data_IF_755737746728
#
_entry.id   IF_755737746728
#
_cell.length_a   1.000
_cell.length_b   1.000
_cell.length_c   1.000
_cell.angle_alpha   90.00
_cell.angle_beta   90.00
_cell.angle_gamma   90.00
#
_symmetry.space_group_name_H-M   'P 1'
#
loop_
_entity.id
_entity.type
_entity.pdbx_description
1 polymer ?
#
# COMPACT_ATOMS: atom_id res chain seq x y z
N UNK A 1 -3.04 7.71 -5.55
CA UNK A 1 -3.09 5.99 -5.60
C UNK A 1 -3.37 5.80 -7.14
N UNK A 2 -2.73 5.02 -7.52
CA UNK A 2 -2.90 4.06 -8.90
C UNK A 2 -4.22 3.99 -8.90
N UNK A 3 -4.73 3.33 -10.11
CA UNK A 3 -6.13 2.99 -10.29
C UNK A 3 -5.10 1.37 -10.15
N UNK A 4 -4.17 0.64 -10.40
CA UNK A 4 -3.85 -1.06 -10.12
C UNK A 4 -4.10 -0.94 -8.26
N UNK A 5 -3.51 -0.31 -7.73
CA UNK A 5 -3.31 -0.32 -6.10
C UNK A 5 -5.07 -0.07 -5.88
N UNK A 6 -5.86 0.29 -6.38
CA UNK A 6 -7.43 0.08 -5.80
C UNK A 6 -7.81 -0.73 -6.33
N UNK A 7 -7.47 -1.39 -7.60
CA UNK A 7 -8.10 -2.43 -7.81
C UNK A 7 -7.43 -3.62 -6.89
N UNK A 8 -6.10 -3.47 -6.54
CA UNK A 8 -5.47 -4.84 -5.21
C UNK A 8 -6.48 -4.38 -4.34
N UNK A 9 -6.89 -3.18 -3.64
CA UNK A 9 -7.61 -3.06 -2.52
C UNK A 9 -8.32 -3.63 -2.49
N UNK A 10 -9.68 -3.57 -3.28
CA UNK A 10 -11.05 -3.59 -3.67
C UNK A 10 -10.98 -5.58 -3.57
N UNK A 11 -10.17 -6.13 -4.58
CA UNK A 11 -9.78 -7.34 -4.80
C UNK A 11 -8.95 -8.26 -3.54
N UNK A 12 -8.40 -8.08 -2.64
CA UNK A 12 -7.77 -8.72 -1.90
C UNK A 12 -7.74 -7.89 -0.24
N UNK A 13 -7.94 -8.81 0.54
CA UNK A 13 -7.79 -8.50 1.99
C UNK A 13 -6.34 -7.53 2.33
N UNK A 14 -5.93 -7.24 3.48
CA UNK A 14 -4.69 -6.76 3.70
C UNK A 14 -4.18 -7.88 3.80
N UNK A 15 -4.48 -9.32 4.54
CA UNK A 15 -3.64 -10.47 4.90
C UNK A 15 -3.31 -10.86 3.66
N UNK A 16 -3.94 -11.05 2.67
CA UNK A 16 -3.31 -11.42 1.47
C UNK A 16 -2.37 -10.42 0.86
N UNK A 17 -2.74 -9.28 0.60
CA UNK A 17 -1.48 -8.26 -0.12
C UNK A 17 -0.35 -7.91 0.73
N UNK A 18 0.04 -8.36 2.37
CA UNK A 18 0.97 -8.77 2.69
C UNK A 18 1.89 -10.11 2.29
N UNK A 19 0.88 -11.40 2.07
CA UNK A 19 1.26 -12.28 1.79
C UNK A 19 1.74 -12.15 0.25
N UNK A 20 1.32 -11.35 -0.74
CA UNK A 20 1.59 -11.28 -1.99
C UNK A 20 2.90 -10.07 -2.05
N UNK A 21 2.96 -9.49 -1.04
CA UNK A 21 3.93 -8.43 -0.99
C UNK A 21 5.77 -9.38 -0.66
N UNK A 22 5.34 -10.41 -0.10
CA UNK A 22 6.20 -11.47 0.33
C UNK A 22 6.79 -12.09 -0.80
N UNK A 23 5.64 -12.45 -1.15
CA UNK A 23 6.08 -13.69 -2.14
C UNK A 23 6.79 -12.92 -3.55
N UNK A 24 6.55 -11.62 -3.87
CA UNK A 24 6.78 -11.40 -4.83
C UNK A 24 8.59 -11.31 -4.56
N UNK A 25 8.88 -10.81 -3.40
CA UNK A 25 10.43 -10.70 -2.68
C UNK A 25 11.20 -12.13 -3.72
N UNK A 26 10.55 -13.33 -3.31
CA UNK A 26 11.14 -14.67 -3.39
C UNK A 26 10.72 -15.46 -5.02
N UNK A 27 10.37 -14.31 -5.35
CA UNK A 27 9.70 -14.54 -7.22
C UNK A 27 10.59 -14.48 -8.43
N UNK A 28 11.55 -15.38 -8.36
CA UNK A 28 12.71 -15.17 -9.49
C UNK A 28 12.53 -14.41 -10.88
N UNK A 29 11.19 -14.27 -10.94
CA UNK A 29 11.02 -13.64 -12.61
C UNK A 29 10.78 -11.77 -11.77
N UNK A 30 11.05 -11.30 -10.91
CA UNK A 30 10.63 -10.13 -10.27
C UNK A 30 12.56 -9.50 -9.35
N UNK A 31 13.17 -10.79 -9.96
CA UNK A 31 14.43 -10.48 -9.01
C UNK A 31 15.11 -9.70 -10.41
N UNK A 32 15.90 -9.10 -10.34
CA UNK A 32 17.27 -8.63 -10.65
C UNK A 32 18.69 -9.26 -11.16
N UNK A 33 19.05 -10.41 -11.72
CA UNK A 33 20.23 -11.02 -11.41
C UNK A 33 21.44 -9.73 -11.34
N UNK A 34 21.70 -9.26 -10.06
CA UNK A 34 23.13 -8.87 -10.02
C UNK A 34 24.07 -10.25 -8.89
N UNK A 35 25.29 -9.86 -9.17
CA UNK A 35 26.38 -10.46 -9.09
C UNK A 35 26.14 -10.66 -7.44
N UNK A 36 25.63 -11.49 -6.52
CA UNK A 36 25.99 -12.03 -5.19
C UNK A 36 26.03 -10.35 -3.72
N UNK A 37 24.74 -10.12 -3.68
CA UNK A 37 24.36 -9.48 -2.20
C UNK A 37 23.21 -8.58 -2.20
N UNK A 38 22.32 -8.01 -2.88
CA UNK A 38 21.66 -7.49 -3.38
C UNK A 38 20.57 -7.47 -4.04
N UNK A 39 19.48 -7.60 -2.96
CA UNK A 39 17.91 -8.39 -3.37
C UNK A 39 17.31 -7.13 -4.11
N UNK A 40 17.52 -7.01 -5.64
CA UNK A 40 16.74 -5.77 -6.87
C UNK A 40 15.67 -6.41 -6.82
N UNK A 41 14.45 -5.93 -7.07
CA UNK A 41 13.54 -5.85 -7.95
C UNK A 41 14.20 -5.13 -9.49
N UNK A 42 12.98 -6.25 -10.07
CA UNK A 42 12.73 -5.31 -11.89
C UNK A 42 12.21 -4.26 -11.38
N UNK A 43 12.28 -3.80 -12.87
CA UNK A 43 10.90 -2.03 -13.23
C UNK A 43 9.68 -2.74 -12.46
N UNK A 44 9.39 -3.57 -13.03
CA UNK A 44 8.24 -4.56 -12.77
C UNK A 44 7.94 -5.13 -11.70
N UNK A 45 8.77 -5.14 -11.15
CA UNK A 45 8.59 -6.05 -9.99
C UNK A 45 8.26 -4.82 -8.63
N UNK A 46 8.92 -3.49 -9.00
CA UNK A 46 9.11 -2.38 -8.07
C UNK A 46 7.81 -1.94 -8.22
N UNK A 47 7.17 -1.62 -9.22
CA UNK A 47 6.00 -0.95 -9.09
C UNK A 47 4.66 -1.74 -8.63
N UNK A 48 4.81 -3.18 -9.14
CA UNK A 48 4.08 -3.91 -8.35
C UNK A 48 4.26 -4.01 -6.51
N UNK A 49 5.35 -3.72 -6.26
CA UNK A 49 5.68 -3.98 -4.89
C UNK A 49 5.56 -2.27 -4.05
N UNK A 50 5.31 -1.22 -5.34
CA UNK A 50 4.66 -0.17 -4.95
C UNK A 50 3.12 -0.50 -4.99
N UNK A 51 2.50 -1.05 -5.98
CA UNK A 51 0.83 -0.80 -5.81
C UNK A 51 0.25 -1.33 -4.85
N UNK A 52 1.25 -2.80 -4.32
CA UNK A 52 0.70 -3.48 -3.09
C UNK A 52 0.89 -2.50 -2.55
N UNK A 53 1.88 -1.79 -1.70
CA UNK A 53 2.03 -1.25 -0.18
C UNK A 53 1.44 -0.37 -0.61
N UNK A 54 0.59 0.53 -1.73
CA UNK A 54 -0.08 1.53 -1.55
C UNK A 54 -1.47 1.29 -1.14
N UNK A 55 -2.19 -0.48 -1.37
CA UNK A 55 -2.77 -1.08 -1.19
C UNK A 55 -3.42 -1.34 -0.06
N UNK A 56 -2.22 -1.66 0.96
CA UNK A 56 -1.79 -1.98 2.09
C UNK A 56 -1.96 -0.99 3.24
N UNK A 57 -1.46 -0.05 2.57
CA UNK A 57 -1.55 1.48 3.17
C UNK A 57 -3.18 1.97 3.22
N UNK A 58 -3.72 2.08 2.48
CA UNK A 58 -5.32 2.36 2.65
C UNK A 58 -5.95 1.43 3.56
N UNK A 59 -5.49 0.17 3.22
CA UNK A 59 -6.47 -0.77 4.56
C UNK A 59 -6.24 -0.15 5.51
N UNK A 60 -5.41 0.71 5.79
CA UNK A 60 -5.05 0.57 7.24
C UNK A 60 -5.46 2.40 7.47
N UNK A 61 -6.03 2.89 6.76
CA UNK A 61 -5.42 4.66 6.80
C UNK A 61 -6.82 4.55 7.16
N UNK A 62 -6.43 5.60 8.44
CA UNK A 62 -7.98 5.67 9.00
C UNK A 62 -8.75 6.62 7.82
N UNK A 63 -10.31 5.90 7.91
CA UNK A 63 -11.45 6.45 7.40
C UNK A 63 -11.33 8.00 7.41
N UNK A 64 -10.99 8.55 6.20
CA UNK A 64 -10.26 10.08 6.04
C UNK A 64 -11.37 11.06 6.97
N UNK A 65 -12.24 10.82 7.36
CA UNK A 65 -13.16 11.62 8.57
C UNK A 65 -13.66 10.95 9.70
N UNK A 66 -13.42 9.39 10.08
CA UNK A 66 -14.01 9.19 11.09
C UNK A 66 -13.45 9.69 12.80
N UNK A 67 -12.87 11.06 12.35
CA UNK A 67 -11.86 11.36 13.88
C UNK A 67 -11.67 12.47 13.34
N UNK A 68 -12.44 13.67 12.56
CA UNK A 68 -13.24 14.99 12.42
C UNK A 68 -14.28 15.54 13.07
N UNK A 69 -14.39 14.92 14.48
CA UNK A 69 -15.31 15.67 15.26
C UNK A 69 -15.59 17.11 14.98
N UNK A 70 -16.57 17.51 13.68
CA UNK A 70 -16.33 19.26 14.20
C UNK A 70 -16.73 19.51 15.18
N UNK A 71 -15.53 20.78 15.37
CA UNK A 71 -15.34 21.13 16.91
C UNK A 71 -16.67 22.23 16.58
N UNK A 72 -17.51 21.93 17.44
CA UNK A 72 -18.67 22.92 17.30
C UNK A 72 -17.98 24.69 17.69
N UNK A 73 -18.51 25.76 16.86
CA UNK A 73 -17.90 26.94 16.73
C UNK A 73 -18.42 27.09 18.50
N UNK A 74 -16.98 27.50 19.07
CA UNK A 74 -17.52 27.93 20.80
C UNK A 74 -17.65 29.74 20.08
N UNK A 75 -19.21 30.11 20.40
CA UNK A 75 -19.77 31.03 20.10
C UNK A 75 -19.42 31.71 21.37
N UNK A 76 -18.29 32.61 21.15
CA UNK A 76 -18.27 34.01 21.70
C UNK A 76 -19.36 34.70 22.39
N UNK A 77 -19.93 34.16 23.62
CA UNK A 77 -20.98 35.35 23.78
C UNK A 77 -20.11 36.73 24.55
N UNK A 78 -20.06 37.97 23.79
CA UNK A 78 -19.68 39.32 24.00
C UNK A 78 -20.92 40.32 23.99
#
# INVERSE_FOLDING_TARGET
MSKRALRLHEKYSKKQLVAMQRALRNDSRYQRKNDDSIWLLTSEGQRLHDDIGWAIYWHDAPNGNARMHTAKPQMKNW
#
